data_IF_298795996578
#
_entry.id   IF_298795996578
#
_cell.length_a   1.000
_cell.length_b   1.000
_cell.length_c   1.000
_cell.angle_alpha   90.00
_cell.angle_beta   90.00
_cell.angle_gamma   90.00
#
_symmetry.space_group_name_H-M   'P 1'
#
loop_
_entity.id
_entity.type
_entity.pdbx_description
1 polymer ?
#
# COMPACT_ATOMS: atom_id res chain seq x y z
N UNK A 1 21.25 12.00 9.83
CA UNK A 1 20.41 10.91 9.19
C UNK A 1 19.03 10.73 9.53
N UNK A 2 17.77 12.19 9.36
CA UNK A 2 16.84 12.00 9.82
C UNK A 2 15.85 10.96 10.09
N UNK A 3 15.55 10.25 10.82
CA UNK A 3 14.64 9.19 10.72
C UNK A 3 13.24 9.90 10.66
N UNK A 4 12.62 10.18 9.06
CA UNK A 4 11.54 10.08 8.79
C UNK A 4 10.46 9.62 9.52
N UNK A 5 9.54 9.43 10.15
CA UNK A 5 8.59 8.71 10.33
C UNK A 5 7.83 8.19 9.65
N UNK A 6 8.06 7.67 8.59
CA UNK A 6 8.00 6.92 7.34
C UNK A 6 6.53 6.72 7.23
N UNK A 7 5.27 7.40 7.81
CA UNK A 7 4.20 6.54 7.85
C UNK A 7 3.29 6.37 6.56
N UNK A 8 3.51 4.99 5.99
CA UNK A 8 2.83 4.88 4.38
C UNK A 8 1.90 3.96 4.89
N UNK A 9 0.97 4.31 3.46
CA UNK A 9 -0.63 3.57 3.39
C UNK A 9 0.18 2.26 2.27
N UNK A 10 -0.77 1.16 3.23
CA UNK A 10 -0.46 0.07 2.41
C UNK A 10 -2.13 -0.65 2.14
N UNK A 11 -2.50 -1.26 1.40
CA UNK A 11 -3.72 -2.56 0.80
C UNK A 11 -3.51 -3.36 1.82
N UNK A 12 -4.72 -4.02 2.49
CA UNK A 12 -4.81 -5.13 2.92
C UNK A 12 -6.10 -6.05 2.83
N UNK A 13 -6.57 -7.01 2.47
CA UNK A 13 -7.59 -8.05 2.99
C UNK A 13 -7.51 -8.51 1.48
N UNK A 14 -8.85 -9.60 1.55
CA UNK A 14 -8.53 -10.48 0.70
C UNK A 14 -9.31 -10.21 -0.47
N UNK A 15 -9.72 -11.02 -1.58
CA UNK A 15 -10.04 -10.75 -2.94
C UNK A 15 -11.47 -10.67 -2.29
N UNK A 16 -12.01 -9.47 -3.10
CA UNK A 16 -13.07 -8.86 -3.34
C UNK A 16 -13.35 -7.79 -1.97
N UNK A 17 -12.59 -7.74 -1.08
CA UNK A 17 -12.85 -6.80 0.27
C UNK A 17 -11.17 -6.32 0.90
N UNK A 18 -10.71 -5.13 -0.24
CA UNK A 18 -9.47 -4.67 0.09
C UNK A 18 -9.67 -3.26 0.60
N UNK A 19 -8.95 -2.97 1.66
CA UNK A 19 -8.88 -2.08 2.36
C UNK A 19 -7.70 -1.03 2.46
N UNK A 20 -7.40 -0.09 2.20
CA UNK A 20 -6.06 1.02 2.36
C UNK A 20 -6.27 1.55 3.89
N UNK A 21 -5.10 1.40 4.37
CA UNK A 21 -4.40 1.30 5.98
C UNK A 21 -3.26 2.32 5.90
N UNK A 22 -3.08 3.22 6.78
CA UNK A 22 -2.10 3.92 6.95
C UNK A 22 -1.29 3.79 8.41
N UNK A 23 0.07 3.91 8.52
CA UNK A 23 1.12 3.33 9.78
C UNK A 23 -0.01 4.58 10.55
N UNK A 24 -0.15 6.13 10.66
CA UNK A 24 -0.89 7.13 10.86
C UNK A 24 -2.21 6.54 12.06
N UNK A 25 -2.60 5.32 11.53
CA UNK A 25 -3.90 4.98 12.47
C UNK A 25 -5.52 5.02 11.37
N UNK A 26 -5.19 5.43 10.10
CA UNK A 26 -6.02 5.66 9.37
C UNK A 26 -6.27 4.25 8.61
N UNK A 27 -7.86 4.09 8.56
CA UNK A 27 -8.52 3.26 7.82
C UNK A 27 -9.10 3.81 6.10
N UNK A 28 -9.14 3.49 5.28
CA UNK A 28 -9.83 3.51 4.49
C UNK A 28 -11.38 2.67 4.20
N UNK A 29 -12.09 3.27 3.22
CA UNK A 29 -13.60 2.56 2.48
C UNK A 29 -12.85 0.74 2.09
N UNK A 30 -13.55 -0.12 2.87
CA UNK A 30 -13.42 -1.79 1.86
C UNK A 30 -13.90 -1.48 0.84
N UNK A 31 -13.37 -2.03 -0.61
CA UNK A 31 -13.51 -2.03 -2.05
C UNK A 31 -13.88 -3.49 -2.00
N UNK A 32 -14.54 -3.51 -3.23
CA UNK A 32 -14.16 -4.53 -4.33
C UNK A 32 -12.92 -4.95 -5.16
N UNK A 33 -12.67 -3.65 -5.60
CA UNK A 33 -11.49 -3.88 -6.56
C UNK A 33 -10.32 -3.18 -5.83
N UNK A 34 -9.27 -3.55 -6.16
CA UNK A 34 -7.61 -3.37 -5.57
C UNK A 34 -7.07 -1.68 -6.06
N UNK A 35 -7.57 -1.32 -7.51
CA UNK A 35 -7.68 -0.33 -7.89
C UNK A 35 -8.31 0.82 -7.00
N UNK A 36 -9.41 0.65 -6.51
CA UNK A 36 -9.97 1.24 -5.39
C UNK A 36 -9.49 1.88 -4.51
N UNK A 37 -8.81 0.68 -3.92
CA UNK A 37 -8.07 0.86 -2.67
C UNK A 37 -6.82 1.40 -2.75
N UNK A 38 -6.16 1.40 -3.74
CA UNK A 38 -4.97 1.94 -4.28
C UNK A 38 -5.81 3.45 -4.44
N UNK A 39 -6.86 3.54 -4.60
CA UNK A 39 -6.61 5.30 -4.98
C UNK A 39 -7.22 5.97 -3.49
N UNK A 40 -7.97 5.29 -2.85
CA UNK A 40 -8.37 5.93 -1.87
C UNK A 40 -6.68 5.90 -0.67
N UNK A 41 -5.86 4.92 -0.95
CA UNK A 41 -4.55 5.01 -0.04
C UNK A 41 -3.32 6.23 -0.97
N UNK A 42 -3.49 6.46 -2.14
CA UNK A 42 -2.93 7.63 -3.07
C UNK A 42 -3.37 8.85 -2.75
N UNK A 43 -4.84 8.96 -2.47
CA UNK A 43 -5.80 10.51 -1.96
C UNK A 43 -5.53 10.84 -0.25
N UNK A 44 -5.13 9.96 0.49
CA UNK A 44 -4.78 9.92 1.49
C UNK A 44 -3.39 10.74 2.14
N UNK A 45 -2.55 10.13 1.17
CA UNK A 45 -0.88 10.16 1.06
C UNK A 45 -0.52 11.37 0.61
N UNK A 46 -2.01 11.78 -0.23
CA UNK A 46 -1.13 13.93 -0.86
C UNK A 46 -2.31 14.50 0.01
N UNK A 47 -2.71 13.68 1.12
CA UNK A 47 -3.50 14.71 1.91
C UNK A 47 -2.37 15.29 2.74
N UNK A 48 -1.90 14.51 3.36
CA UNK A 48 -1.11 14.18 4.42
C UNK A 48 0.09 14.24 4.51
N UNK A 49 0.76 14.09 3.35
CA UNK A 49 2.11 13.81 2.94
C UNK A 49 3.02 12.58 3.72
N UNK A 50 2.12 11.42 3.61
CA UNK A 50 2.45 10.43 3.96
C UNK A 50 3.13 9.69 2.62
N UNK A 51 3.85 8.71 2.95
CA UNK A 51 3.97 7.94 1.85
C UNK A 51 3.36 6.85 1.11
N UNK A 52 2.93 6.82 0.00
CA UNK A 52 2.12 5.42 -0.77
C UNK A 52 3.11 4.47 -1.33
N UNK A 53 2.86 3.82 0.43
CA UNK A 53 3.44 2.03 0.35
C UNK A 53 3.09 1.54 -0.64
N UNK A 54 4.17 0.88 -1.64
CA UNK A 54 4.13 0.21 -2.83
C UNK A 54 3.31 -1.24 -1.97
N UNK A 55 2.49 -1.76 -2.51
CA UNK A 55 2.18 -2.66 -1.55
C UNK A 55 3.06 -3.31 -0.57
N UNK A 56 2.98 -4.20 0.39
CA UNK A 56 3.85 -4.70 1.26
C UNK A 56 3.94 -6.20 0.29
N UNK A 57 5.11 -6.06 -0.48
CA UNK A 57 5.31 -7.69 -1.08
C UNK A 57 5.70 -8.22 -0.22
N UNK A 58 4.63 -9.34 -0.26
CA UNK A 58 5.38 -10.42 1.25
C UNK A 58 6.60 -11.13 0.84
N UNK A 59 7.40 -10.78 1.43
CA UNK A 59 8.82 -10.94 1.77
C UNK A 59 8.91 -12.53 2.24
N UNK A 60 8.67 -13.29 1.14
CA UNK A 60 8.46 -14.91 1.04
C UNK A 60 8.39 -15.53 -0.33
N UNK A 61 8.51 -14.72 -1.68
CA UNK A 61 8.67 -15.34 -2.62
C UNK A 61 9.65 -14.67 -3.52
N UNK A 62 10.95 -15.58 -3.95
CA UNK A 62 12.18 -15.16 -4.83
C UNK A 62 11.69 -14.31 -6.03
N UNK A 63 11.32 -13.49 -6.59
CA UNK A 63 10.74 -12.58 -7.74
C UNK A 63 12.28 -13.26 -8.73
N UNK A 64 11.34 -14.50 -9.56
CA UNK A 64 12.20 -15.09 -10.56
C UNK A 64 12.42 -13.75 -11.34
N UNK A 65 13.78 -13.35 -11.88
CA UNK A 65 14.23 -13.11 -13.08
C UNK A 65 14.59 -13.69 -14.20
N UNK A 66 13.37 -13.75 -15.03
CA UNK A 66 14.47 -14.71 -16.51
C UNK A 66 14.95 -12.99 -17.05
N UNK A 67 16.15 -13.75 -17.31
CA UNK A 67 17.46 -13.05 -18.04
C UNK A 67 17.16 -13.91 -19.31
N UNK A 68 16.85 -13.06 -20.56
CA UNK A 68 17.00 -13.93 -21.75
C UNK A 68 18.32 -13.28 -22.24
N UNK A 69 19.00 -14.27 -22.60
CA UNK A 69 20.91 -14.72 -23.23
C UNK A 69 20.30 -14.10 -24.20
#
# INVERSE_FOLDING_TARGET
>A
MGTFHNMQTYIDGSAFRRTAHCDCGWNGTPRWMRASAVVDAGMHAAETGHIAGAVPVPTAEPLVVLRAS
#
